data_IF_152597545780
#
_entry.id   IF_152597545780
#
_cell.length_a   1.000
_cell.length_b   1.000
_cell.length_c   1.000
_cell.angle_alpha   90.00
_cell.angle_beta   90.00
_cell.angle_gamma   90.00
#
_symmetry.space_group_name_H-M   'P 1'
#
loop_
_entity.id
_entity.type
_entity.pdbx_description
1 polymer ?
#
# COMPACT_ATOMS: atom_id res chain seq x y z
N UNK A 1 -7.74 -9.89 -1.88
CA UNK A 1 -9.29 -10.23 -2.16
C UNK A 1 -10.34 -11.30 -3.66
N UNK A 2 -9.81 -10.80 -4.47
CA UNK A 2 -10.18 -11.95 -5.66
C UNK A 2 -10.29 -13.26 -5.27
N UNK A 3 -9.22 -13.56 -5.04
CA UNK A 3 -9.62 -15.34 -5.21
C UNK A 3 -10.24 -16.36 -3.98
N UNK A 4 -10.48 -15.12 -2.23
CA UNK A 4 -11.16 -15.45 -1.69
C UNK A 4 -12.83 -14.41 -1.72
N UNK A 5 -13.27 -13.90 -2.65
CA UNK A 5 -14.26 -13.75 -2.94
C UNK A 5 -14.65 -12.31 -1.83
N UNK A 6 -13.66 -11.78 -1.08
CA UNK A 6 -13.71 -11.11 0.53
C UNK A 6 -13.06 -9.84 0.59
N UNK A 7 -12.73 -9.07 1.43
CA UNK A 7 -12.53 -8.00 1.68
C UNK A 7 -11.06 -8.27 2.96
N UNK A 8 -9.76 -7.76 2.11
CA UNK A 8 -8.96 -8.04 2.31
C UNK A 8 -8.13 -6.72 2.24
N UNK A 9 -6.98 -6.44 3.32
CA UNK A 9 -6.33 -5.12 3.76
C UNK A 9 -4.82 -5.47 3.83
N UNK A 10 -4.21 -4.85 3.05
CA UNK A 10 -2.43 -4.37 2.71
C UNK A 10 -2.54 -3.66 4.20
N UNK A 11 -1.69 -3.57 5.19
CA UNK A 11 -1.05 -2.73 6.28
C UNK A 11 0.36 -2.61 6.36
N UNK A 12 0.77 -1.51 6.13
CA UNK A 12 2.10 -1.31 5.93
C UNK A 12 2.76 -1.04 7.67
N UNK A 13 3.87 -1.37 7.94
CA UNK A 13 3.81 -1.66 9.10
C UNK A 13 5.06 -0.68 9.86
N UNK A 14 6.01 -0.40 10.31
CA UNK A 14 7.18 0.40 10.67
C UNK A 14 8.37 -0.37 9.83
N UNK A 15 9.02 0.77 9.57
CA UNK A 15 10.03 0.51 8.50
C UNK A 15 9.60 0.07 7.20
N UNK A 16 9.97 -1.47 6.78
CA UNK A 16 9.74 -2.19 5.51
C UNK A 16 8.57 -3.25 6.23
N UNK A 17 8.40 -3.70 7.01
CA UNK A 17 7.39 -4.62 7.63
C UNK A 17 6.07 -3.99 7.06
N UNK A 18 5.52 -5.33 6.46
CA UNK A 18 3.93 -4.91 6.26
C UNK A 18 3.24 -6.43 6.52
N UNK A 19 1.84 -6.29 6.32
CA UNK A 19 0.97 -7.44 6.94
C UNK A 19 -0.41 -7.44 6.01
N UNK A 20 -1.16 -8.69 5.61
CA UNK A 20 -2.16 -8.99 4.96
C UNK A 20 -2.95 -9.49 5.68
N UNK A 21 -4.23 -9.29 5.25
CA UNK A 21 -5.15 -9.42 6.40
C UNK A 21 -6.85 -9.64 5.64
N UNK A 22 -7.50 -10.58 6.23
CA UNK A 22 -8.94 -10.57 6.07
C UNK A 22 -9.80 -9.41 6.94
N UNK A 23 -10.62 -9.06 6.60
CA UNK A 23 -11.73 -8.28 7.42
C UNK A 23 -13.26 -8.20 6.61
N UNK A 24 -14.03 -7.62 7.82
CA UNK A 24 -15.54 -7.20 7.46
C UNK A 24 -15.18 -5.87 7.24
N UNK A 25 -16.08 -5.59 6.24
CA UNK A 25 -15.97 -3.74 6.02
C UNK A 25 -16.61 -3.39 7.47
N UNK A 26 -16.82 -1.88 7.35
CA UNK A 26 -17.56 -0.80 8.50
C UNK A 26 -19.03 -1.11 8.54
N UNK A 27 -19.44 -1.34 9.30
CA UNK A 27 -20.66 -1.75 9.66
C UNK A 27 -21.51 0.04 10.57
N UNK A 28 -20.83 0.80 10.60
CA UNK A 28 -20.93 2.12 11.51
C UNK A 28 -21.06 3.22 10.60
N UNK A 29 -20.97 2.86 9.58
CA UNK A 29 -20.79 4.15 8.11
C UNK A 29 -19.61 4.79 8.30
N UNK A 30 -19.48 5.74 7.08
CA UNK A 30 -17.91 6.29 6.72
C UNK A 30 -17.41 6.99 7.67
N UNK A 31 -15.80 5.96 8.45
CA UNK A 31 -15.04 6.39 9.01
C UNK A 31 -14.89 5.22 10.18
N UNK A 32 -15.80 4.30 10.41
CA UNK A 32 -15.82 3.45 11.53
C UNK A 32 -14.74 2.94 10.90
N UNK A 33 -14.58 1.87 12.45
CA UNK A 33 -12.97 1.00 12.33
C UNK A 33 -13.88 -0.51 11.00
N UNK A 34 -12.69 -1.14 10.47
CA UNK A 34 -12.90 -2.81 10.24
C UNK A 34 -12.61 -3.19 11.22
N UNK A 35 -13.06 -5.02 11.09
CA UNK A 35 -12.91 -5.39 12.16
C UNK A 35 -11.85 -6.97 11.57
N UNK A 36 -10.74 -7.08 11.61
CA UNK A 36 -9.86 -7.87 11.49
C UNK A 36 -10.49 -9.10 11.49
N UNK A 37 -10.66 -9.73 10.74
CA UNK A 37 -10.90 -11.52 10.96
C UNK A 37 -9.87 -12.79 10.71
N UNK A 38 -8.51 -12.15 10.55
CA UNK A 38 -7.61 -13.46 9.93
C UNK A 38 -6.01 -12.49 9.51
N UNK A 39 -5.01 -13.63 9.87
CA UNK A 39 -4.43 -12.69 8.83
C UNK A 39 -3.84 -13.77 7.65
N UNK A 40 -3.56 -13.07 5.98
CA UNK A 40 -3.18 -13.88 5.81
C UNK A 40 -1.86 -14.23 5.01
N UNK A 41 -0.76 -13.12 5.39
CA UNK A 41 0.23 -12.85 5.24
C UNK A 41 0.85 -11.87 5.85
N UNK A 42 2.58 -12.13 6.35
CA UNK A 42 3.11 -10.88 6.97
C UNK A 42 4.76 -10.68 6.79
N UNK A 43 5.57 -9.50 6.70
CA UNK A 43 7.13 -9.38 6.87
C UNK A 43 7.43 -8.73 7.79
N UNK A 44 7.94 -9.12 8.86
CA UNK A 44 8.61 -8.38 9.47
C UNK A 44 9.65 -7.27 9.28
N UNK A 45 9.95 -5.75 10.20
CA UNK A 45 11.00 -5.29 9.36
C UNK A 45 12.01 -5.49 9.73
N UNK A 46 12.19 -6.54 11.02
CA UNK A 46 13.29 -7.39 10.54
C UNK A 46 14.09 -7.79 9.50
N UNK A 47 13.05 -8.44 8.64
CA UNK A 47 14.02 -8.98 7.38
C UNK A 47 14.52 -7.96 6.28
N UNK A 48 14.22 -6.19 6.91
CA UNK A 48 14.31 -5.66 5.67
C UNK A 48 15.81 -4.70 6.34
N UNK A 49 16.65 -3.98 5.65
CA UNK A 49 17.61 -2.92 5.53
C UNK A 49 16.71 -1.97 6.20
N UNK A 50 17.69 -1.81 7.30
CA UNK A 50 17.74 -0.29 8.18
C UNK A 50 18.10 1.06 7.37
N UNK A 51 18.74 0.62 6.35
CA UNK A 51 18.71 2.15 5.41
C UNK A 51 17.38 2.64 4.55
N UNK A 52 16.64 1.28 4.22
CA UNK A 52 15.50 1.64 3.51
C UNK A 52 14.00 2.57 3.69
N UNK A 53 13.69 3.42 3.24
CA UNK A 53 13.18 4.38 3.34
C UNK A 53 11.67 4.22 2.51
N UNK A 54 10.75 4.33 3.17
CA UNK A 54 9.51 4.40 2.50
C UNK A 54 8.45 5.23 3.00
N UNK A 55 8.11 6.69 2.23
CA UNK A 55 7.24 7.73 2.36
C UNK A 55 5.97 7.03 1.63
N UNK A 56 5.02 7.41 2.44
CA UNK A 56 3.79 6.96 2.03
C UNK A 56 3.19 8.33 1.35
N UNK A 57 1.91 8.23 0.79
CA UNK A 57 1.13 9.09 0.35
C UNK A 57 -0.90 8.47 0.55
N UNK A 58 -1.84 9.14 0.81
CA UNK A 58 -1.16 10.47 2.02
C UNK A 58 -0.47 10.08 2.82
N UNK A 59 -0.16 11.48 3.33
CA UNK A 59 1.09 11.12 4.69
C UNK A 59 0.01 10.58 5.79
N UNK A 60 1.01 9.61 6.93
CA UNK A 60 0.12 9.11 7.70
C UNK A 60 -1.09 8.20 7.91
N UNK A 61 -1.09 8.15 6.78
CA UNK A 61 -2.07 6.49 6.15
C UNK A 61 -0.97 5.36 6.12
N UNK A 62 -1.97 4.29 6.34
CA UNK A 62 -0.59 2.90 6.28
C UNK A 62 -1.68 2.02 5.91
N UNK A 63 -2.67 2.35 5.23
CA UNK A 63 -3.72 0.63 4.87
C UNK A 63 -3.96 1.10 3.56
N UNK A 64 -4.28 -0.16 2.67
CA UNK A 64 -5.11 -0.39 1.60
C UNK A 64 -6.19 -1.41 1.42
N UNK A 65 -7.26 -1.15 1.56
CA UNK A 65 -8.77 -2.26 1.40
C UNK A 65 -8.82 -2.08 0.14
N UNK A 66 -8.36 -3.66 0.02
CA UNK A 66 -9.70 -4.26 -1.79
C UNK A 66 -10.73 -4.62 -1.38
N UNK A 67 -11.68 -4.45 -2.27
CA UNK A 67 -13.31 -5.42 -2.28
C UNK A 67 -12.90 -6.43 -2.97
N UNK A 68 -13.94 -7.31 -2.64
CA UNK A 68 -14.04 -8.47 -3.19
C UNK A 68 -14.13 -8.29 -4.83
N UNK A 69 -14.07 -7.56 -5.54
CA UNK A 69 -13.70 -7.72 -7.10
C UNK A 69 -12.74 -6.69 -7.18
N UNK A 70 -11.25 -6.81 -6.40
CA UNK A 70 -10.66 -6.10 -6.67
C UNK A 70 -10.01 -4.61 -6.30
N UNK A 71 -11.11 -4.01 -6.81
CA UNK A 71 -10.94 -2.73 -6.40
C UNK A 71 -10.52 -2.12 -4.99
N UNK A 72 -9.79 -1.12 -4.91
CA UNK A 72 -9.66 -0.39 -3.78
C UNK A 72 -10.56 0.32 -3.11
N UNK A 73 -11.04 0.02 -1.97
CA UNK A 73 -12.17 0.23 -1.13
C UNK A 73 -11.63 1.32 -1.17
N UNK A 74 -13.47 2.16 -1.21
CA UNK A 74 -13.84 3.60 -0.28
C UNK A 74 -14.96 4.16 0.03
N UNK A 75 -15.23 5.55 0.93
CA UNK A 75 -16.37 5.43 1.51
C UNK A 75 -16.71 4.01 2.93
N UNK A 76 -17.96 3.56 2.83
CA UNK A 76 -18.41 2.43 3.66
C UNK A 76 -17.28 0.59 3.38
N UNK A 77 -16.29 1.04 2.46
CA UNK A 77 -16.07 -0.28 1.52
C UNK A 77 -14.65 -0.14 2.16
N UNK A 78 -13.97 0.75 2.53
CA UNK A 78 -12.69 0.89 2.92
C UNK A 78 -12.48 1.45 4.84
N UNK A 79 -11.49 1.14 5.50
CA UNK A 79 -11.15 1.31 6.71
C UNK A 79 -11.06 2.68 7.02
N UNK A 80 -10.57 3.77 6.21
CA UNK A 80 -10.14 4.87 5.86
C UNK A 80 -9.44 5.25 4.85
N UNK A 81 -9.16 5.77 4.41
CA UNK A 81 -8.46 6.85 3.42
C UNK A 81 -7.33 5.82 2.95
N UNK A 82 -7.29 5.08 1.79
CA UNK A 82 -6.06 4.13 1.26
C UNK A 82 -4.98 4.84 1.13
N UNK A 83 -3.71 4.20 1.12
CA UNK A 83 -2.39 4.82 0.45
C UNK A 83 -2.85 4.24 -0.79
N UNK A 84 -2.41 5.57 -1.73
CA UNK A 84 -2.35 6.18 -3.20
C UNK A 84 -0.88 5.93 -3.87
N UNK A 85 0.09 5.77 -2.75
CA UNK A 85 1.66 5.92 -3.54
C UNK A 85 2.81 5.38 -2.14
N UNK A 86 3.12 4.67 -2.70
CA UNK A 86 5.09 4.43 -1.64
C UNK A 86 5.68 4.93 -2.54
N UNK A 87 6.60 5.72 -1.82
CA UNK A 87 7.85 5.86 -3.05
C UNK A 87 8.62 5.11 -1.98
N UNK A 88 9.82 4.65 -2.31
CA UNK A 88 10.75 3.84 -1.74
C UNK A 88 12.36 4.58 -2.48
N UNK A 89 13.01 4.88 -1.34
CA UNK A 89 14.28 5.06 -1.22
C UNK A 89 15.76 4.66 -0.07
N UNK A 90 16.79 5.00 -0.30
CA UNK A 90 17.51 4.60 0.51
C UNK A 90 18.42 5.55 0.86
N UNK A 91 17.98 5.78 2.51
CA UNK A 91 19.05 6.73 3.46
C UNK A 91 20.70 6.66 3.23
N UNK A 92 20.70 5.59 3.05
CA UNK A 92 22.71 5.67 2.60
C UNK A 92 23.08 6.08 1.18
N UNK A 93 22.52 6.07 0.14
CA UNK A 93 22.90 6.52 -0.79
C UNK A 93 22.33 7.87 -1.10
N UNK A 94 23.18 8.53 -2.34
CA UNK A 94 22.92 9.82 -2.82
C UNK A 94 22.04 10.27 -3.96
N UNK A 95 21.10 10.65 -4.05
CA UNK A 95 20.08 11.14 -5.24
C UNK A 95 20.61 10.54 -6.59
N UNK A 96 21.97 10.73 -6.18
CA UNK A 96 22.97 10.73 -7.99
C UNK A 96 23.22 9.05 -8.04
N UNK A 97 23.34 8.29 -6.92
CA UNK A 97 23.29 7.00 -7.11
C UNK A 97 22.20 6.12 -6.15
N UNK A 98 20.98 6.42 -6.31
CA UNK A 98 20.14 6.09 -5.46
C UNK A 98 18.85 5.98 -7.18
N UNK A 99 18.18 4.63 -7.00
CA UNK A 99 17.23 4.72 -7.81
C UNK A 99 15.62 4.53 -6.85
N UNK A 100 15.55 5.85 -7.56
CA UNK A 100 13.84 6.19 -6.74
C UNK A 100 12.95 4.90 -7.27
N UNK A 101 12.04 4.38 -6.59
CA UNK A 101 10.80 3.73 -6.73
C UNK A 101 9.81 4.13 -6.74
N UNK A 102 8.90 4.05 -7.29
CA UNK A 102 7.28 4.48 -6.77
C UNK A 102 6.30 3.62 -6.90
N UNK A 103 6.01 2.75 -5.78
CA UNK A 103 4.47 2.10 -6.19
C UNK A 103 2.77 3.39 -6.23
N UNK A 104 2.46 2.94 -7.46
CA UNK A 104 1.27 3.90 -7.25
C UNK A 104 0.08 2.58 -7.52
N UNK A 105 -1.35 2.78 -6.79
CA UNK A 105 -1.89 2.14 -6.79
C UNK A 105 -3.17 3.01 -6.91
N UNK A 106 -4.12 2.54 -8.08
CA UNK A 106 -5.38 2.82 -8.36
C UNK A 106 -6.30 2.93 -7.93
N UNK A 107 -7.69 3.60 -8.17
CA UNK A 107 -8.70 3.01 -7.48
C UNK A 107 -9.67 2.35 -7.67
N UNK A 108 -9.30 1.40 -9.04
CA UNK A 108 -9.33 0.05 -9.98
C UNK A 108 -8.54 -1.06 -9.38
N UNK A 109 -7.96 -1.22 -8.04
CA UNK A 109 -7.34 -2.23 -7.94
C UNK A 109 -5.73 -2.37 -8.50
N UNK A 110 -5.42 -1.50 -9.54
CA UNK A 110 -4.21 -1.67 -10.33
C UNK A 110 -3.03 -1.29 -9.48
N UNK A 111 -2.20 -2.02 -9.57
CA UNK A 111 -0.76 -1.59 -9.06
C UNK A 111 0.40 -1.63 -10.08
N UNK A 112 1.29 -0.35 -9.97
CA UNK A 112 2.44 0.43 -10.92
C UNK A 112 3.78 0.04 -9.97
N UNK A 113 4.36 -0.42 -10.67
CA UNK A 113 6.50 -0.09 -10.15
C UNK A 113 6.76 1.25 -11.21
N UNK A 114 6.62 2.35 -10.53
CA UNK A 114 7.63 3.40 -11.60
C UNK A 114 8.71 3.74 -11.14
N UNK A 115 9.46 4.68 -11.82
CA UNK A 115 10.54 5.23 -11.79
C UNK A 115 10.73 6.53 -12.18
N UNK A 116 10.53 7.14 -10.96
CA UNK A 116 10.30 8.84 -11.21
C UNK A 116 11.49 9.92 -11.66
N UNK A 117 13.06 8.91 -11.89
CA UNK A 117 13.85 9.76 -12.25
C UNK A 117 13.67 9.09 -13.67
N UNK A 118 13.10 8.58 -14.58
CA UNK A 118 13.60 8.58 -16.24
C UNK A 118 12.00 9.14 -16.72
N UNK A 119 12.32 9.99 -18.05
CA UNK A 119 11.79 11.04 -18.66
C UNK A 119 10.28 10.39 -19.12
N UNK A 120 9.15 11.52 -19.48
CA UNK A 120 7.76 11.71 -19.12
C UNK A 120 7.61 10.69 -20.91
N UNK A 121 7.12 9.88 -21.41
CA UNK A 121 6.62 8.85 -22.31
C UNK A 121 7.84 7.40 -22.23
N UNK A 122 8.38 7.48 -21.22
CA UNK A 122 9.22 6.08 -20.89
C UNK A 122 8.45 5.39 -19.95
N UNK A 123 7.70 4.23 -20.62
CA UNK A 123 6.73 3.03 -19.72
C UNK A 123 7.21 3.47 -17.90
N UNK A 124 8.03 3.14 -17.75
CA UNK A 124 9.10 3.16 -16.55
C UNK A 124 8.26 4.09 -15.74
N UNK A 125 7.94 5.44 -16.87
CA UNK A 125 7.68 7.16 -15.38
C UNK A 125 6.70 6.44 -14.48
N UNK A 126 5.28 6.04 -15.04
CA UNK A 126 4.08 5.97 -14.78
C UNK A 126 3.28 6.98 -16.17
#
# INVERSE_FOLDING_TARGET
>A
AVRRNGFTQFILGPGTGWRVITLTPPSGGVGAACQETGEIQRRDSSEGSTSANVAVTPAGVNTVTFTPLGWVGSGTNSCGNPITQLDFDSSTLTAARSRELRLVITAGGGIRLCDPQVAAGDPRAC
#
